data_IF_279325019558
#
_entry.id   IF_279325019558
#
_cell.length_a   1.000
_cell.length_b   1.000
_cell.length_c   1.000
_cell.angle_alpha   90.00
_cell.angle_beta   90.00
_cell.angle_gamma   90.00
#
_symmetry.space_group_name_H-M   'P 1'
#
loop_
_entity.id
_entity.type
_entity.pdbx_description
1 polymer ?
#
# COMPACT_ATOMS: atom_id res chain seq x y z
N UNK A 1 15.93 11.71 2.06
CA UNK A 1 15.11 10.72 1.17
C UNK A 1 13.68 10.62 1.88
N UNK A 2 12.61 11.18 1.26
CA UNK A 2 11.11 11.18 1.96
C UNK A 2 10.16 10.33 1.44
N UNK A 3 10.12 9.41 2.73
CA UNK A 3 9.16 8.14 2.64
C UNK A 3 8.03 8.71 2.39
N UNK A 4 7.35 8.87 1.50
CA UNK A 4 6.08 9.07 0.61
C UNK A 4 5.29 8.28 1.36
N UNK A 5 3.83 8.99 2.07
CA UNK A 5 2.99 8.44 2.82
C UNK A 5 1.71 8.31 1.78
N UNK A 6 2.17 7.07 1.74
CA UNK A 6 0.62 6.75 0.92
C UNK A 6 -1.11 6.75 1.63
N UNK A 7 -0.89 6.41 2.62
CA UNK A 7 -1.97 6.06 3.53
C UNK A 7 -2.02 7.00 4.85
N UNK A 8 -2.44 8.63 4.62
CA UNK A 8 -2.97 9.12 5.96
C UNK A 8 -3.36 8.95 6.84
N UNK A 9 -4.59 7.63 6.96
CA UNK A 9 -5.36 7.28 8.11
C UNK A 9 -4.80 6.39 8.84
N UNK A 10 -3.82 5.22 8.16
CA UNK A 10 -3.18 4.25 8.93
C UNK A 10 -1.57 4.51 9.24
N UNK A 11 -1.09 5.67 8.25
CA UNK A 11 0.38 5.96 8.56
C UNK A 11 1.20 4.93 7.67
N UNK A 12 0.71 4.62 6.76
CA UNK A 12 0.84 3.46 5.46
C UNK A 12 1.99 4.51 4.49
N UNK A 13 3.24 4.13 4.62
CA UNK A 13 4.37 4.65 3.60
C UNK A 13 4.84 3.77 2.52
N UNK A 14 5.09 4.08 1.47
CA UNK A 14 5.72 3.57 0.13
C UNK A 14 6.94 2.19 1.34
N UNK A 15 7.92 2.87 1.51
CA UNK A 15 8.85 1.48 2.60
C UNK A 15 7.74 0.46 2.90
N UNK A 16 6.60 0.75 3.76
CA UNK A 16 5.76 -0.19 4.18
C UNK A 16 5.43 -1.06 3.50
N UNK A 17 4.90 -0.51 2.06
CA UNK A 17 4.27 -1.19 0.94
C UNK A 17 5.56 -2.10 0.62
N UNK A 18 6.66 -1.68 -0.10
CA UNK A 18 7.61 -2.24 -0.54
C UNK A 18 7.72 -3.47 0.25
N UNK A 19 8.01 -2.94 1.88
CA UNK A 19 8.53 -4.42 2.57
C UNK A 19 7.83 -5.42 2.74
N UNK A 20 6.49 -5.24 2.46
CA UNK A 20 5.18 -6.16 2.35
C UNK A 20 5.46 -7.28 0.81
N UNK A 21 5.56 -6.19 0.07
CA UNK A 21 5.58 -6.81 -1.37
C UNK A 21 7.18 -8.25 -1.14
N UNK A 22 8.50 -8.08 -0.29
CA UNK A 22 9.45 -8.29 -0.12
C UNK A 22 9.19 -9.58 0.37
N UNK A 23 8.17 -9.56 1.49
CA UNK A 23 7.58 -10.19 2.63
C UNK A 23 7.15 -11.41 1.65
N UNK A 24 6.33 -11.04 0.24
CA UNK A 24 5.82 -12.13 -0.55
C UNK A 24 4.25 -11.98 -0.76
N UNK A 25 3.81 -10.59 -0.55
CA UNK A 25 2.89 -9.66 -0.81
C UNK A 25 2.80 -9.79 -2.16
N UNK A 26 1.45 -10.57 -2.61
CA UNK A 26 1.33 -10.07 -4.18
C UNK A 26 -0.24 -9.58 -4.53
N UNK A 27 -0.91 -9.02 -3.64
CA UNK A 27 -2.08 -8.79 -4.27
C UNK A 27 -2.54 -7.30 -3.08
N UNK A 28 -3.10 -6.93 -3.70
CA UNK A 28 -3.72 -5.56 -2.62
C UNK A 28 -4.59 -6.38 -1.45
N UNK A 29 -5.47 -6.99 -1.61
CA UNK A 29 -5.68 -7.77 -0.84
C UNK A 29 -5.23 -7.93 0.90
N UNK A 30 -3.95 -8.69 0.37
CA UNK A 30 -2.84 -8.86 1.49
C UNK A 30 -2.22 -7.82 2.00
N UNK A 31 -2.18 -6.60 0.94
CA UNK A 31 -2.01 -5.70 2.24
C UNK A 31 -2.28 -5.27 2.55
N UNK A 32 -4.14 -5.14 2.21
CA UNK A 32 -5.27 -4.30 3.10
C UNK A 32 -5.31 -4.63 4.32
N UNK A 33 -5.29 -6.31 4.41
CA UNK A 33 -5.49 -7.36 5.88
C UNK A 33 -3.43 -6.97 6.75
N UNK A 34 -2.48 -6.12 5.82
CA UNK A 34 -1.51 -6.24 6.65
C UNK A 34 -1.13 -4.55 7.75
N UNK A 35 -1.94 -3.91 6.32
CA UNK A 35 -1.87 -2.22 6.79
C UNK A 35 -2.73 -1.64 6.95
N UNK A 36 -4.11 -2.12 7.00
CA UNK A 36 -5.36 -1.40 6.20
C UNK A 36 -5.40 -0.52 6.05
N UNK A 37 -4.51 -0.60 4.80
CA UNK A 37 -4.46 0.90 3.68
C UNK A 37 -5.90 0.73 2.56
N UNK A 38 -6.68 1.97 2.54
CA UNK A 38 -7.60 2.41 2.14
C UNK A 38 -8.78 1.33 2.79
N UNK A 39 -9.12 0.76 3.92
CA UNK A 39 -9.92 0.27 4.42
C UNK A 39 -11.12 1.10 4.96
N UNK A 40 -10.51 2.28 5.56
CA UNK A 40 -11.62 3.52 5.74
C UNK A 40 -12.00 4.38 5.23
N UNK A 41 -11.09 4.36 3.84
CA UNK A 41 -11.24 5.51 2.65
C UNK A 41 -11.53 4.90 1.25
N UNK A 42 -12.46 4.76 0.59
CA UNK A 42 -13.29 4.49 -0.41
C UNK A 42 -11.83 4.85 -1.71
N UNK A 43 -12.09 6.26 -2.01
CA UNK A 43 -10.79 7.01 -3.10
C UNK A 43 -9.30 6.38 -2.63
N UNK A 44 -8.69 6.70 -1.38
CA UNK A 44 -7.54 6.17 -1.14
C UNK A 44 -7.28 4.54 -1.43
N UNK A 45 -8.11 3.67 -1.32
CA UNK A 45 -8.30 2.47 -2.04
C UNK A 45 -8.02 2.58 -3.26
N UNK A 46 -8.67 3.08 -4.05
CA UNK A 46 -8.51 3.23 -5.42
C UNK A 46 -7.25 3.20 -6.07
N UNK A 47 -6.41 4.78 -5.59
CA UNK A 47 -5.08 5.02 -5.86
C UNK A 47 -3.99 4.58 -5.00
N UNK A 48 -4.13 4.03 -3.86
CA UNK A 48 -3.32 3.14 -3.49
C UNK A 48 -3.02 1.72 -4.13
N UNK A 49 -4.42 1.23 -4.45
CA UNK A 49 -4.18 -0.42 -5.57
C UNK A 49 -3.55 0.34 -6.58
N UNK A 50 -3.95 1.28 -7.13
CA UNK A 50 -2.86 1.53 -8.47
C UNK A 50 -1.52 1.56 -8.40
N UNK A 51 -1.18 2.39 -7.42
CA UNK A 51 0.42 2.74 -6.67
C UNK A 51 0.66 0.76 -6.59
N UNK A 52 0.31 0.29 -5.83
CA UNK A 52 0.60 -0.80 -5.37
C UNK A 52 0.88 -1.90 -6.33
N UNK A 53 -0.36 -2.00 -7.56
CA UNK A 53 -0.10 -2.58 -8.93
C UNK A 53 1.21 -1.95 -10.02
N UNK A 54 1.32 -0.85 -9.89
CA UNK A 54 2.42 -0.02 -10.24
C UNK A 54 4.10 -0.47 -9.87
N UNK A 55 4.15 -0.72 -8.27
CA UNK A 55 5.29 -1.07 -7.58
C UNK A 55 5.49 -3.15 -7.98
N UNK A 56 4.80 -3.62 -8.29
CA UNK A 56 4.71 -5.08 -8.59
C UNK A 56 5.05 -5.39 -10.00
N UNK A 57 4.54 -4.60 -10.68
CA UNK A 57 5.25 -5.16 -12.36
C UNK A 57 6.60 -4.15 -12.63
N UNK A 58 7.16 -3.59 -11.74
CA UNK A 58 8.22 -2.83 -11.46
C UNK A 58 9.50 -3.75 -11.33
#
# INVERSE_FOLDING_TARGET
MEDKVICCCHNVKLSDIENNIKDGVKTFEELQEKTNIGTDCPPCKDSSEKLFNSLLIK
#
